data_IF_883204795500
#
_entry.id   IF_883204795500
#
_cell.length_a   1.000
_cell.length_b   1.000
_cell.length_c   1.000
_cell.angle_alpha   90.00
_cell.angle_beta   90.00
_cell.angle_gamma   90.00
#
_symmetry.space_group_name_H-M   'P 1'
#
loop_
_entity.id
_entity.type
_entity.pdbx_description
1 polymer ?
#
# COMPACT_ATOMS: atom_id res chain seq x y z
N UNK A 1 -21.75 -20.81 -0.88
CA UNK A 1 -20.44 -20.25 -1.23
C UNK A 1 -19.64 -21.39 -1.67
N UNK A 2 -19.18 -21.29 -3.02
CA UNK A 2 -18.44 -22.47 -3.47
C UNK A 2 -17.04 -22.75 -2.65
N UNK A 3 -16.52 -23.96 -2.40
CA UNK A 3 -15.40 -24.08 -1.47
C UNK A 3 -14.27 -23.85 -1.92
N UNK A 4 -13.53 -23.12 -1.68
CA UNK A 4 -12.23 -22.59 -2.18
C UNK A 4 -11.24 -23.59 -1.21
N UNK A 5 -9.89 -23.75 -2.16
CA UNK A 5 -8.90 -24.38 -1.66
C UNK A 5 -7.26 -23.63 -1.04
N UNK A 6 -6.44 -23.49 -0.48
CA UNK A 6 -5.26 -22.39 0.11
C UNK A 6 -4.33 -23.12 0.64
N UNK A 7 -3.38 -22.54 0.19
CA UNK A 7 -2.03 -22.91 0.57
C UNK A 7 -1.22 -21.20 1.12
N UNK A 8 -0.54 -21.66 2.81
CA UNK A 8 -0.26 -20.10 2.92
C UNK A 8 1.34 -20.87 3.42
N UNK A 9 2.45 -19.89 3.26
CA UNK A 9 3.83 -20.19 4.03
C UNK A 9 3.95 -18.93 4.57
N UNK A 10 4.44 -19.43 5.84
CA UNK A 10 4.96 -17.96 6.58
C UNK A 10 6.22 -18.26 7.25
N UNK A 11 7.25 -17.50 6.98
CA UNK A 11 8.54 -17.72 7.81
C UNK A 11 9.22 -16.43 8.57
N UNK A 12 9.27 -16.75 9.75
CA UNK A 12 10.13 -15.70 10.48
C UNK A 12 11.26 -16.15 10.57
N UNK A 13 12.05 -14.85 10.72
CA UNK A 13 13.93 -15.01 11.08
C UNK A 13 13.90 -15.23 12.30
N UNK A 14 14.79 -15.71 13.37
CA UNK A 14 15.04 -15.19 14.59
C UNK A 14 14.93 -13.79 14.75
N UNK A 15 14.78 -13.42 15.51
CA UNK A 15 14.10 -11.98 16.28
C UNK A 15 15.46 -11.54 16.96
N UNK A 16 16.28 -10.60 16.66
CA UNK A 16 17.73 -10.24 17.45
C UNK A 16 17.23 -9.06 17.35
N UNK A 17 18.14 -8.02 18.03
CA UNK A 17 18.39 -6.59 17.77
C UNK A 17 18.42 -5.92 16.96
N UNK A 18 19.29 -6.64 16.33
CA UNK A 18 20.17 -6.14 14.58
C UNK A 18 19.32 -6.63 13.56
N UNK A 19 18.92 -7.65 13.42
CA UNK A 19 18.03 -7.76 12.19
C UNK A 19 16.64 -8.76 12.77
N UNK A 20 15.82 -7.83 11.93
CA UNK A 20 14.09 -8.99 11.85
C UNK A 20 13.76 -8.72 10.37
N UNK A 21 13.42 -9.83 10.20
CA UNK A 21 12.77 -10.13 8.78
C UNK A 21 11.91 -11.23 8.59
N UNK A 22 11.02 -11.22 7.90
CA UNK A 22 10.44 -12.64 7.80
C UNK A 22 9.33 -12.39 6.15
N UNK A 23 8.79 -13.09 5.77
CA UNK A 23 8.21 -13.38 4.39
C UNK A 23 7.16 -14.45 4.06
N UNK A 24 5.65 -14.00 3.47
CA UNK A 24 4.74 -15.07 3.91
C UNK A 24 4.44 -14.72 2.31
N UNK A 25 3.97 -16.11 1.42
CA UNK A 25 3.73 -16.47 0.58
C UNK A 25 1.94 -17.15 0.83
N UNK A 26 1.09 -16.85 0.02
CA UNK A 26 -0.53 -17.19 0.43
C UNK A 26 -1.03 -17.07 -1.20
N UNK A 27 -1.28 -18.75 -1.85
CA UNK A 27 -2.47 -18.38 -3.17
C UNK A 27 -3.14 -19.48 -2.48
N UNK A 28 -4.29 -18.85 -2.63
CA UNK A 28 -5.76 -19.30 -2.45
C UNK A 28 -6.77 -19.06 -3.48
N UNK A 29 -8.06 -19.87 -3.64
CA UNK A 29 -9.24 -20.43 -4.77
C UNK A 29 -10.18 -19.66 -4.06
N UNK A 30 -10.94 -18.88 -4.56
CA UNK A 30 -12.27 -18.47 -4.30
C UNK A 30 -11.96 -17.72 -2.94
N UNK A 31 -12.17 -16.11 -3.15
CA UNK A 31 -12.08 -15.28 -2.20
C UNK A 31 -13.76 -14.53 -2.13
N UNK A 32 -13.90 -14.19 -0.73
CA UNK A 32 -15.64 -13.58 0.01
C UNK A 32 -15.82 -12.38 -1.36
N UNK A 33 -14.86 -11.98 -2.21
CA UNK A 33 -14.94 -10.57 -2.77
C UNK A 33 -14.86 -11.57 -4.49
N UNK A 34 -14.56 -12.26 -4.60
CA UNK A 34 -14.84 -13.01 -5.70
C UNK A 34 -16.23 -14.04 -6.41
N UNK A 35 -16.25 -13.54 -7.73
CA UNK A 35 -17.68 -13.93 -7.85
C UNK A 35 -17.40 -15.19 -8.48
N UNK A 36 -16.51 -15.31 -8.84
CA UNK A 36 -16.03 -16.87 -9.20
C UNK A 36 -14.79 -17.39 -8.88
N UNK A 37 -14.69 -18.92 -8.70
CA UNK A 37 -13.05 -19.51 -7.84
C UNK A 37 -12.20 -19.11 -9.05
N UNK A 38 -11.52 -17.94 -8.70
CA UNK A 38 -10.03 -17.14 -9.19
C UNK A 38 -9.30 -17.80 -8.62
N UNK A 39 -8.22 -17.73 -9.00
CA UNK A 39 -6.88 -17.58 -8.10
C UNK A 39 -6.45 -16.15 -7.63
N UNK A 40 -6.17 -15.87 -6.06
CA UNK A 40 -5.57 -14.84 -5.57
C UNK A 40 -4.12 -15.67 -4.98
N UNK A 41 -3.06 -14.56 -5.36
CA UNK A 41 -1.80 -15.00 -5.43
C UNK A 41 -1.06 -13.72 -4.38
N UNK A 42 -0.52 -13.92 -3.56
CA UNK A 42 0.36 -13.08 -2.86
C UNK A 42 1.30 -12.97 -1.98
N UNK A 43 2.11 -12.63 -2.36
CA UNK A 43 3.92 -12.89 -1.54
C UNK A 43 3.98 -11.08 -1.04
N UNK A 44 4.60 -11.01 0.30
CA UNK A 44 5.20 -10.24 1.30
C UNK A 44 6.49 -10.47 1.95
N UNK A 45 7.15 -9.39 2.37
CA UNK A 45 8.22 -9.81 2.79
C UNK A 45 8.60 -8.16 3.96
N UNK A 46 9.16 -8.59 5.02
CA UNK A 46 9.08 -7.54 5.91
C UNK A 46 10.52 -7.86 6.37
N UNK A 47 11.73 -6.33 6.49
CA UNK A 47 13.09 -6.41 7.15
C UNK A 47 12.84 -5.27 7.57
N UNK A 48 13.85 -5.49 8.95
CA UNK A 48 13.91 -4.26 9.71
C UNK A 48 15.61 -4.56 10.37
N UNK A 49 16.24 -3.55 10.14
CA UNK A 49 17.76 -3.59 10.40
C UNK A 49 17.94 -2.13 11.68
N UNK A 50 18.90 -2.95 12.74
CA UNK A 50 19.16 -1.97 13.96
C UNK A 50 20.09 -1.51 13.86
N UNK A 51 21.47 -0.93 13.44
CA UNK A 51 23.11 -1.15 13.02
C UNK A 51 23.60 -0.65 14.53
N UNK A 52 22.67 0.12 15.20
CA UNK A 52 22.92 0.32 16.29
C UNK A 52 22.04 1.09 16.95
N UNK A 53 21.63 1.50 18.53
CA UNK A 53 20.85 1.82 19.34
C UNK A 53 20.06 3.51 18.48
N UNK A 54 20.67 3.53 18.05
CA UNK A 54 20.24 5.30 17.14
C UNK A 54 20.01 4.81 15.72
N UNK A 55 19.84 3.82 15.10
CA UNK A 55 19.36 4.11 13.95
C UNK A 55 18.92 2.71 13.62
N UNK A 56 17.44 2.56 12.93
CA UNK A 56 16.74 1.83 12.59
C UNK A 56 16.27 1.83 11.02
N UNK A 57 16.33 0.98 10.25
CA UNK A 57 15.71 1.04 9.03
C UNK A 57 15.12 -0.07 9.25
N UNK A 58 13.78 0.10 8.11
CA UNK A 58 12.46 -0.53 7.88
C UNK A 58 12.04 -0.79 6.17
N UNK A 59 11.97 -1.83 5.85
CA UNK A 59 11.49 -2.29 4.74
C UNK A 59 10.22 -3.34 4.53
N UNK A 60 9.09 -2.66 4.40
CA UNK A 60 8.15 -3.67 3.64
C UNK A 60 7.56 -4.08 2.16
N UNK A 61 7.20 -4.83 1.67
CA UNK A 61 6.98 -4.94 0.13
C UNK A 61 5.54 -6.19 0.14
N UNK A 62 4.85 -5.57 -0.27
CA UNK A 62 3.68 -6.88 -0.79
C UNK A 62 3.51 -6.65 -2.49
N UNK A 63 3.51 -7.44 -3.25
CA UNK A 63 2.13 -7.67 -3.98
C UNK A 63 1.86 -9.10 -4.21
N UNK A 64 0.11 -8.40 -5.01
CA UNK A 64 -0.68 -9.36 -5.07
C UNK A 64 -1.32 -9.50 -6.19
N UNK A 65 -1.90 -10.67 -6.48
CA UNK A 65 -2.53 -10.58 -7.94
C UNK A 65 -3.87 -11.69 -7.29
N UNK A 66 -4.92 -10.89 -8.24
CA UNK A 66 -6.34 -11.96 -7.17
C UNK A 66 -7.29 -11.77 -9.13
N UNK A 67 -7.46 -12.94 -9.55
CA UNK A 67 -8.62 -12.85 -10.55
C UNK A 67 -9.69 -13.27 -10.01
N UNK A 68 -10.66 -12.32 -10.69
CA UNK A 68 -12.24 -12.38 -10.70
C UNK A 68 -12.57 -11.47 -9.84
N UNK A 69 -11.73 -10.54 -9.01
CA UNK A 69 -11.82 -9.54 -8.22
C UNK A 69 -12.96 -8.84 -8.13
N UNK A 70 -13.84 -8.75 -7.29
CA UNK A 70 -14.95 -8.55 -7.17
C UNK A 70 -15.14 -7.02 -5.94
N UNK A 71 -15.89 -6.04 -7.56
CA UNK A 71 -16.31 -4.61 -6.67
C UNK A 71 -17.29 -4.56 -6.99
N UNK A 72 -18.22 -3.65 -6.08
CA UNK A 72 -19.30 -3.34 -5.94
C UNK A 72 -19.52 -1.84 -6.76
N UNK A 73 -20.30 -1.32 -7.44
CA UNK A 73 -19.94 -0.04 -8.09
C UNK A 73 -21.60 0.89 -8.03
N UNK A 74 -22.02 0.57 -8.24
CA UNK A 74 -23.61 1.06 -8.00
C UNK A 74 -25.07 0.32 -7.54
N UNK A 75 -25.63 0.65 -6.88
CA UNK A 75 -26.89 0.39 -6.66
C UNK A 75 -26.94 -1.51 -6.95
N UNK A 76 -27.68 -2.25 -7.91
CA UNK A 76 -26.68 -3.89 -7.74
C UNK A 76 -25.99 -4.10 -8.77
N UNK A 77 -25.48 -3.27 -9.44
CA UNK A 77 -24.22 -3.28 -10.43
C UNK A 77 -22.97 -3.75 -9.79
N UNK A 78 -22.19 -4.53 -10.02
CA UNK A 78 -20.94 -5.05 -9.91
C UNK A 78 -20.02 -5.76 -11.15
N UNK A 79 -18.84 -5.47 -10.89
CA UNK A 79 -18.00 -5.38 -11.71
C UNK A 79 -16.87 -6.88 -11.48
N UNK A 80 -16.30 -7.62 -12.15
CA UNK A 80 -15.11 -8.31 -11.93
C UNK A 80 -14.18 -8.00 -12.85
N UNK A 81 -12.60 -8.09 -12.41
CA UNK A 81 -11.58 -7.50 -12.47
C UNK A 81 -10.43 -8.33 -12.29
N UNK A 82 -9.24 -8.11 -13.56
CA UNK A 82 -8.06 -8.76 -13.17
C UNK A 82 -7.25 -7.79 -12.26
N UNK A 83 -7.21 -8.10 -10.77
CA UNK A 83 -6.33 -7.13 -10.07
C UNK A 83 -4.70 -7.52 -9.71
N UNK A 84 -4.29 -6.81 -10.34
CA UNK A 84 -2.43 -6.59 -9.34
C UNK A 84 -2.66 -4.99 -8.35
N UNK A 85 -2.14 -5.66 -7.51
CA UNK A 85 -1.12 -4.16 -6.75
C UNK A 85 -0.19 -5.27 -5.73
N UNK A 86 0.73 -3.70 -5.77
CA UNK A 86 2.06 -3.15 -4.97
C UNK A 86 2.17 -2.58 -4.23
N UNK A 87 2.30 -2.90 -2.82
CA UNK A 87 2.81 -1.63 -2.36
C UNK A 87 4.37 -2.02 -0.87
N UNK A 88 4.86 -0.82 -1.38
CA UNK A 88 6.31 -0.76 -0.31
C UNK A 88 5.84 0.48 0.69
N UNK A 89 6.43 -0.11 1.77
CA UNK A 89 7.13 0.67 2.54
C UNK A 89 8.24 0.93 3.20
N UNK A 90 8.72 2.17 3.29
CA UNK A 90 9.93 2.41 3.87
C UNK A 90 10.34 3.17 5.46
N UNK A 91 11.08 3.17 6.32
CA UNK A 91 11.09 4.09 6.97
C UNK A 91 12.85 3.78 7.57
N UNK A 92 13.14 5.00 8.11
CA UNK A 92 14.38 5.38 8.88
C UNK A 92 14.09 6.33 9.38
N UNK A 93 14.32 5.71 10.89
CA UNK A 93 14.77 6.40 12.09
C UNK A 93 16.19 6.53 12.78
N UNK A 94 16.57 7.72 12.96
CA UNK A 94 18.16 8.12 13.13
C UNK A 94 17.80 9.01 14.61
N UNK A 95 18.31 8.80 15.70
CA UNK A 95 19.17 9.92 16.83
C UNK A 95 20.84 10.27 16.47
N UNK A 96 20.88 11.19 17.30
CA UNK A 96 22.21 11.75 17.22
C UNK A 96 22.05 12.37 18.94
N UNK A 97 22.55 11.66 20.01
CA UNK A 97 22.26 11.87 21.11
C UNK A 97 20.90 12.23 21.60
N UNK A 98 20.94 12.90 22.45
CA UNK A 98 19.28 13.42 22.87
C UNK A 98 18.50 14.72 22.08
N UNK A 99 19.56 15.10 21.25
CA UNK A 99 19.19 16.25 20.43
C UNK A 99 18.70 16.18 19.43
N UNK A 100 18.84 15.51 18.57
CA UNK A 100 18.76 15.46 17.27
C UNK A 100 17.95 14.43 16.85
N UNK A 101 16.60 13.97 15.80
CA UNK A 101 15.85 13.11 15.51
C UNK A 101 15.54 13.30 14.54
N UNK A 102 16.03 12.25 13.54
CA UNK A 102 15.47 11.90 12.19
C UNK A 102 14.96 11.04 11.90
N UNK A 103 13.11 11.29 11.35
CA UNK A 103 12.88 10.12 10.66
C UNK A 103 11.93 10.23 9.17
N UNK A 104 11.88 9.22 8.48
CA UNK A 104 11.73 9.33 7.26
C UNK A 104 10.87 8.32 6.71
N UNK A 105 9.84 8.36 6.57
CA UNK A 105 8.84 7.50 5.89
C UNK A 105 8.29 7.80 4.79
N UNK A 106 8.06 6.69 3.72
CA UNK A 106 7.96 6.64 2.73
C UNK A 106 6.46 5.30 2.02
N UNK A 107 5.77 5.44 1.77
CA UNK A 107 4.64 4.51 1.08
C UNK A 107 4.34 5.05 0.43
N UNK A 108 4.00 3.92 -0.59
CA UNK A 108 3.72 3.60 -2.30
C UNK A 108 2.74 2.73 -2.50
N UNK A 109 1.51 2.97 -2.84
CA UNK A 109 0.76 2.14 -3.32
C UNK A 109 0.92 1.75 -4.89
N UNK A 110 0.62 0.90 -5.71
CA UNK A 110 -0.04 0.68 -7.02
C UNK A 110 -1.00 -0.36 -7.58
N UNK A 111 -1.88 -0.01 -8.30
CA UNK A 111 -3.04 -0.94 -8.08
C UNK A 111 -3.16 -0.85 -9.44
N UNK A 112 -3.89 -1.84 -9.94
CA UNK A 112 -4.29 -2.20 -11.52
C UNK A 112 -5.51 -2.87 -11.20
N UNK A 113 -6.90 -2.64 -11.99
CA UNK A 113 -8.10 -3.48 -12.60
C UNK A 113 -7.86 -3.51 -14.01
N UNK A 114 -8.21 -4.86 -14.26
CA UNK A 114 -8.18 -4.96 -15.37
C UNK A 114 -9.26 -5.97 -16.03
N UNK A 115 -9.93 -6.31 -17.79
CA UNK A 115 -10.67 -6.94 -17.88
C UNK A 115 -11.72 -7.20 -17.67
N UNK A 116 -12.69 -6.09 -17.39
CA UNK A 116 -13.62 -5.55 -16.28
C UNK A 116 -14.90 -6.84 -17.53
N UNK A 117 -15.78 -7.26 -16.31
CA UNK A 117 -16.90 -7.63 -16.46
C UNK A 117 -18.06 -7.54 -15.85
N UNK A 118 -19.01 -6.77 -16.54
CA UNK A 118 -20.42 -6.43 -15.58
C UNK A 118 -20.97 -7.49 -14.83
N UNK A 119 -21.99 -7.66 -13.66
CA UNK A 119 -23.31 -8.00 -13.45
C UNK A 119 -23.96 -7.50 -13.16
N UNK A 120 -25.11 -7.72 -12.70
CA UNK A 120 -26.50 -7.48 -12.00
C UNK A 120 -26.56 -8.22 -11.00
N UNK A 121 -26.67 -8.12 -9.69
CA UNK A 121 -27.02 -8.94 -8.83
C UNK A 121 -28.74 -9.16 -8.60
N UNK A 122 -29.26 -9.73 -8.20
CA UNK A 122 -30.60 -9.91 -8.24
C UNK A 122 -31.12 -9.61 -7.05
N UNK A 123 -32.67 -10.09 -6.62
CA UNK A 123 -32.86 -9.70 -5.13
C UNK A 123 -32.48 -10.83 -4.33
N UNK A 124 -32.16 -11.79 -4.75
CA UNK A 124 -31.55 -13.07 -3.79
C UNK A 124 -29.95 -13.20 -3.76
N UNK A 125 -28.93 -12.36 -4.46
CA UNK A 125 -27.82 -12.15 -4.25
C UNK A 125 -27.27 -12.85 -5.38
N UNK A 126 -27.83 -13.29 -6.51
CA UNK A 126 -26.95 -13.93 -7.47
C UNK A 126 -26.26 -13.26 -8.43
N UNK A 127 -25.40 -13.36 -9.04
CA UNK A 127 -24.87 -12.34 -9.72
C UNK A 127 -25.32 -13.08 -11.66
N UNK A 128 -25.65 -12.17 -12.07
CA UNK A 128 -25.95 -12.47 -13.72
C UNK A 128 -25.10 -11.22 -14.59
N UNK A 129 -24.35 -12.16 -15.30
CA UNK A 129 -23.28 -10.96 -16.36
C UNK A 129 -24.45 -10.37 -17.53
N UNK A 130 -24.02 -9.01 -17.82
CA UNK A 130 -24.26 -8.03 -18.10
C UNK A 130 -23.48 -7.62 -19.40
N UNK A 131 -23.67 -7.75 -20.98
CA UNK A 131 -23.22 -7.40 -21.78
C UNK A 131 -23.40 -5.48 -22.26
N UNK A 132 -24.83 -4.96 -21.71
CA UNK A 132 -25.21 -3.83 -21.95
C UNK A 132 -24.16 -2.86 -21.07
N UNK A 133 -23.43 -2.85 -19.71
CA UNK A 133 -22.60 -2.08 -19.09
C UNK A 133 -21.24 -2.07 -19.48
N UNK A 134 -21.01 -1.37 -19.97
CA UNK A 134 -19.24 -1.22 -20.06
C UNK A 134 -19.51 -0.73 -19.00
N UNK A 135 -17.52 -1.40 -18.57
CA UNK A 135 -16.51 -1.35 -17.42
C UNK A 135 -15.63 -0.38 -17.87
N UNK A 136 -15.16 0.59 -17.33
CA UNK A 136 -13.23 0.67 -17.72
C UNK A 136 -12.95 0.21 -16.44
N UNK A 137 -11.59 -0.16 -16.99
CA UNK A 137 -10.24 -0.08 -15.68
C UNK A 137 -10.17 0.84 -15.33
N UNK A 138 -9.40 0.26 -14.21
CA UNK A 138 -9.27 1.16 -12.72
C UNK A 138 -7.55 1.14 -12.71
N UNK A 139 -7.22 2.23 -12.45
CA UNK A 139 -5.68 1.99 -11.85
C UNK A 139 -5.73 3.15 -10.88
N UNK A 140 -4.48 3.24 -9.71
CA UNK A 140 -4.59 3.64 -8.32
C UNK A 140 -3.09 4.06 -8.21
N UNK A 141 -2.42 5.05 -8.30
CA UNK A 141 -1.43 5.50 -7.64
C UNK A 141 -1.37 5.98 -6.39
N UNK A 142 -0.74 6.28 -5.04
CA UNK A 142 -1.07 6.63 -4.00
C UNK A 142 0.43 6.65 -3.33
N UNK A 143 1.10 7.82 -2.74
CA UNK A 143 2.40 8.49 -2.10
C UNK A 143 2.39 9.25 -1.10
N UNK A 144 3.05 8.77 0.04
CA UNK A 144 3.05 9.41 1.37
C UNK A 144 4.26 9.15 1.52
N UNK A 145 4.92 10.35 1.21
CA UNK A 145 6.30 10.63 1.72
C UNK A 145 6.53 11.60 2.47
N UNK A 146 7.11 11.36 4.04
CA UNK A 146 7.47 12.61 4.88
C UNK A 146 8.93 12.59 5.32
N UNK A 147 9.58 13.62 5.71
CA UNK A 147 10.72 13.41 6.17
C UNK A 147 10.55 14.70 6.99
N UNK A 148 10.79 14.20 8.58
CA UNK A 148 10.54 14.60 9.97
C UNK A 148 12.11 14.76 10.49
N UNK A 149 12.67 15.83 10.99
CA UNK A 149 13.56 16.48 11.88
C UNK A 149 13.25 17.12 13.37
N UNK A 150 13.64 16.53 14.28
CA UNK A 150 13.30 17.30 15.64
C UNK A 150 14.90 17.81 15.62
N UNK A 151 15.50 19.00 16.20
CA UNK A 151 16.27 19.46 16.88
C UNK A 151 15.87 20.23 18.47
N UNK A 152 16.66 19.69 19.65
CA UNK A 152 16.18 20.04 20.73
C UNK A 152 17.35 21.26 21.33
N UNK A 153 16.61 22.51 21.23
CA UNK A 153 17.53 23.89 21.13
C UNK A 153 18.23 23.67 22.89
N UNK A 154 17.19 23.57 23.65
CA UNK A 154 17.27 23.49 25.06
C UNK A 154 16.38 22.71 25.53
N UNK A 155 16.41 22.51 26.83
CA UNK A 155 15.51 21.53 27.73
C UNK A 155 13.92 21.83 27.36
N UNK A 156 13.05 21.37 26.69
CA UNK A 156 11.65 21.21 26.42
C UNK A 156 11.19 22.62 25.48
N UNK A 157 12.15 22.62 24.17
CA UNK A 157 12.36 23.94 23.38
C UNK A 157 12.77 22.98 22.32
N UNK A 158 12.02 23.20 21.07
CA UNK A 158 11.99 22.11 20.14
C UNK A 158 11.99 22.86 18.74
N UNK A 159 12.91 22.79 17.65
CA UNK A 159 12.75 23.27 16.02
C UNK A 159 12.16 21.84 15.67
N UNK A 160 11.31 21.90 14.91
CA UNK A 160 10.57 21.21 14.01
C UNK A 160 10.61 21.22 12.60
N UNK A 161 11.48 20.49 11.47
CA UNK A 161 11.49 20.70 10.14
C UNK A 161 10.40 19.56 9.72
N UNK A 162 9.85 19.82 8.83
CA UNK A 162 8.64 18.78 8.34
C UNK A 162 8.62 18.90 6.82
N UNK A 163 8.90 17.99 6.08
CA UNK A 163 8.41 18.04 4.76
C UNK A 163 7.58 16.73 3.94
N UNK A 164 6.58 17.15 3.55
CA UNK A 164 6.08 16.34 2.82
C UNK A 164 5.56 16.61 2.08
N UNK A 165 5.57 15.34 1.18
CA UNK A 165 4.94 15.28 -0.24
C UNK A 165 4.09 13.81 -0.71
N UNK A 166 2.85 13.86 -1.48
CA UNK A 166 1.84 12.86 -1.23
C UNK A 166 0.68 12.89 -2.29
N UNK A 167 0.04 12.72 -2.71
CA UNK A 167 -1.28 12.27 -3.63
C UNK A 167 -1.46 11.17 -3.98
N UNK A 168 -3.22 10.67 -4.22
CA UNK A 168 -4.16 9.79 -4.88
C UNK A 168 -4.20 10.04 -6.03
N UNK A 169 -3.61 9.47 -6.78
CA UNK A 169 -4.63 9.85 -8.64
C UNK A 169 -5.17 8.48 -8.59
N UNK A 170 -6.29 8.51 -9.31
CA UNK A 170 -7.19 7.17 -9.85
C UNK A 170 -7.76 8.13 -11.71
N UNK A 171 -7.68 6.56 -12.11
CA UNK A 171 -7.82 7.01 -13.61
C UNK A 171 -8.24 5.66 -14.14
N UNK A 172 -8.78 5.82 -15.19
CA UNK A 172 -9.51 4.85 -16.03
C UNK A 172 -8.75 4.88 -17.15
N UNK A 173 -7.09 4.25 -17.32
CA UNK A 173 -6.71 4.36 -17.73
C UNK A 173 -5.97 2.23 -17.83
N UNK A 174 -5.50 2.44 -18.77
CA UNK A 174 -4.66 0.96 -19.28
C UNK A 174 -3.35 0.85 -18.99
N UNK A 175 -2.83 1.77 -18.02
CA UNK A 175 -1.51 1.04 -17.78
C UNK A 175 -0.72 0.11 -16.65
N UNK A 176 -0.54 -0.83 -17.25
CA UNK A 176 -0.47 -2.08 -16.78
C UNK A 176 1.18 -2.01 -15.49
N UNK A 177 2.41 -1.30 -16.25
CA UNK A 177 3.54 -1.03 -15.49
C UNK A 177 3.37 -0.49 -14.15
N UNK A 178 3.49 -1.52 -13.26
CA UNK A 178 2.94 -0.97 -11.32
C UNK A 178 4.34 -0.21 -11.15
N UNK A 179 5.57 -0.10 -11.69
CA UNK A 179 6.65 0.63 -11.43
C UNK A 179 6.19 2.42 -11.72
N UNK A 180 5.58 2.49 -13.18
CA UNK A 180 5.53 3.85 -13.96
C UNK A 180 4.04 4.10 -13.05
N UNK A 181 3.10 3.54 -12.33
CA UNK A 181 2.11 4.14 -11.45
C UNK A 181 2.83 4.70 -10.03
N UNK A 182 4.15 4.11 -9.67
CA UNK A 182 4.65 4.50 -8.63
C UNK A 182 5.12 5.85 -8.76
N UNK A 183 5.67 6.37 -9.97
CA UNK A 183 6.41 7.66 -10.76
C UNK A 183 4.99 8.36 -10.80
N UNK A 184 3.82 8.52 -11.10
CA UNK A 184 2.50 9.56 -11.28
C UNK A 184 2.77 10.30 -10.42
N UNK A 185 2.47 9.99 -8.44
CA UNK A 185 2.27 10.94 -7.53
C UNK A 185 3.47 11.57 -7.20
N UNK A 186 4.44 11.31 -7.47
CA UNK A 186 6.19 11.70 -6.99
C UNK A 186 6.33 12.94 -8.17
N UNK A 187 5.81 12.90 -9.40
CA UNK A 187 5.88 13.69 -10.20
C UNK A 187 5.04 14.90 -10.64
N UNK A 188 3.55 14.25 -9.95
CA UNK A 188 2.44 15.39 -9.71
C UNK A 188 1.87 14.90 -8.48
N UNK A 189 2.33 15.10 -7.13
CA UNK A 189 1.95 15.78 -5.99
C UNK A 189 0.34 16.44 -5.98
N UNK A 190 -0.27 15.91 -5.39
CA UNK A 190 -1.40 16.74 -5.06
C UNK A 190 -0.91 17.69 -3.46
N UNK A 191 0.03 17.09 -3.18
CA UNK A 191 0.55 17.89 -1.80
C UNK A 191 2.16 17.78 -1.70
N UNK A 192 2.85 18.71 -1.49
CA UNK A 192 3.94 19.48 -1.55
C UNK A 192 4.23 20.13 -0.48
N UNK A 193 4.69 19.88 0.75
CA UNK A 193 4.74 20.89 1.63
C UNK A 193 6.20 20.95 2.28
N UNK A 194 6.20 21.84 2.88
CA UNK A 194 7.69 22.35 4.02
C UNK A 194 6.97 23.03 4.82
N UNK A 195 7.38 22.66 6.39
CA UNK A 195 7.00 23.11 7.36
C UNK A 195 8.09 23.14 8.37
N UNK A 196 8.21 24.71 9.00
CA UNK A 196 9.21 24.54 10.25
C UNK A 196 8.40 25.33 11.39
N UNK A 197 8.59 24.38 12.81
CA UNK A 197 7.95 24.97 13.81
C UNK A 197 9.00 24.59 14.77
N UNK A 198 8.63 26.16 15.67
CA UNK A 198 9.01 26.20 16.63
C UNK A 198 8.37 26.22 18.07
N UNK A 199 8.84 25.19 19.17
CA UNK A 199 8.14 24.84 20.34
C UNK A 199 8.89 25.14 21.23
N UNK A 200 8.64 26.28 21.87
CA UNK A 200 8.53 26.83 23.07
C UNK A 200 7.99 27.18 24.04
N UNK A 201 9.07 26.55 25.63
CA UNK A 201 8.47 26.59 26.64
C UNK A 201 9.19 27.75 27.50
N UNK A 202 7.94 28.79 28.26
CA UNK A 202 8.52 29.80 29.18
C UNK A 202 8.50 28.65 30.80
#
# INVERSE_FOLDING_TARGET
>A
MPKGYGVEFEYRGPSDDFLQYGFEVDRRQGSRYSAALGWQTSYQGKVSISPSDTLSLSLFYKHGQEEDWLNWLQDNVLGTYQKKQRTTIAGLQWFKGNKHELRIKAQMVAFTARDPQAYLADLYGNLNPSSNINLLPITLSELAFQVRYRYELMPLAYLYVVYTKGGRIVADDTEDDLSELYKRPWNDPQSDNFTVKLRYRF
#
